data_IF_800313408847
#
_entry.id   IF_800313408847
#
_cell.length_a   1.000
_cell.length_b   1.000
_cell.length_c   1.000
_cell.angle_alpha   90.00
_cell.angle_beta   90.00
_cell.angle_gamma   90.00
#
_symmetry.space_group_name_H-M   'P 1'
#
loop_
_entity.id
_entity.type
_entity.pdbx_description
1 polymer ?
#
# COMPACT_ATOMS: atom_id res chain seq x y z
N UNK A 1 22.12 14.87 32.22
CA UNK A 1 21.03 13.96 31.96
C UNK A 1 21.60 12.03 32.23
N UNK A 2 20.82 11.54 32.83
CA UNK A 2 21.44 9.92 32.86
C UNK A 2 21.56 9.54 31.88
N UNK A 3 22.57 8.18 31.46
CA UNK A 3 22.58 8.21 29.69
C UNK A 3 20.97 7.11 29.77
N UNK A 4 20.74 6.56 28.78
CA UNK A 4 20.05 6.31 27.92
C UNK A 4 19.65 4.80 28.46
N UNK A 5 21.03 3.91 28.53
CA UNK A 5 21.34 2.91 28.92
C UNK A 5 21.61 2.40 30.74
N UNK A 6 21.53 3.27 31.50
CA UNK A 6 21.49 3.34 32.87
C UNK A 6 20.14 3.37 32.80
N UNK A 7 19.16 4.29 32.40
CA UNK A 7 17.93 4.51 32.64
C UNK A 7 17.23 2.77 31.96
N UNK A 8 17.55 1.93 30.73
CA UNK A 8 16.71 1.14 30.38
C UNK A 8 16.65 0.17 31.78
N UNK A 9 18.08 0.41 32.37
CA UNK A 9 18.55 -1.17 33.06
C UNK A 9 17.74 -0.53 34.39
N UNK A 10 17.61 0.10 34.65
CA UNK A 10 16.29 0.30 35.98
C UNK A 10 14.76 0.37 35.19
N UNK A 11 14.42 0.86 34.51
CA UNK A 11 12.88 0.80 33.99
C UNK A 11 12.50 -0.64 33.01
N UNK A 12 13.19 -1.57 32.96
CA UNK A 12 12.91 -2.47 31.90
C UNK A 12 12.42 -2.32 30.83
N UNK A 13 12.50 -0.97 30.08
CA UNK A 13 11.96 -0.60 28.81
C UNK A 13 13.41 0.24 28.22
N UNK A 14 13.42 0.56 27.18
CA UNK A 14 14.87 0.91 26.09
C UNK A 14 14.16 2.52 25.57
N UNK A 15 12.72 2.47 25.10
CA UNK A 15 12.36 3.29 24.68
C UNK A 15 12.45 3.29 23.03
N UNK A 16 13.00 2.15 22.78
CA UNK A 16 13.21 2.32 21.35
C UNK A 16 12.37 0.95 20.36
N UNK A 17 11.99 1.85 19.43
CA UNK A 17 10.87 0.80 18.38
C UNK A 17 11.41 0.58 17.34
N UNK A 18 11.05 -0.93 17.32
CA UNK A 18 11.49 -1.46 15.46
C UNK A 18 10.27 -0.87 14.37
N UNK A 19 11.19 -0.72 13.52
CA UNK A 19 10.31 -0.32 12.21
C UNK A 19 10.84 -1.37 11.22
N UNK A 20 10.08 -2.63 10.68
CA UNK A 20 10.48 -3.36 9.73
C UNK A 20 9.74 -3.08 7.96
N UNK A 21 10.49 -2.11 6.90
CA UNK A 21 9.84 -1.62 6.06
C UNK A 21 11.17 -1.90 4.63
N UNK A 22 10.62 -2.98 4.02
CA UNK A 22 11.35 -3.73 2.96
C UNK A 22 10.01 -3.54 1.18
N UNK A 23 10.37 -3.05 0.39
CA UNK A 23 9.23 -2.76 -0.44
C UNK A 23 10.23 -3.56 -1.75
N UNK A 24 9.39 -3.87 -2.65
CA UNK A 24 10.15 -4.56 -3.85
C UNK A 24 10.17 -3.58 -4.74
N UNK A 25 10.01 -2.37 -4.76
CA UNK A 25 10.18 -1.15 -5.70
C UNK A 25 11.29 -0.66 -5.58
N UNK A 26 12.48 -0.76 -4.03
CA UNK A 26 13.17 0.02 -3.18
C UNK A 26 12.86 0.98 -3.27
N UNK A 27 11.94 1.42 -3.33
CA UNK A 27 11.87 2.76 -3.32
C UNK A 27 12.22 3.40 -1.59
N UNK A 28 12.39 2.81 -0.82
CA UNK A 28 12.56 3.05 0.47
C UNK A 28 11.68 4.34 1.37
N UNK A 29 12.23 5.32 1.76
CA UNK A 29 12.11 6.48 1.87
C UNK A 29 10.89 7.78 0.84
N UNK A 30 10.93 7.45 -0.34
CA UNK A 30 10.81 8.09 -1.31
C UNK A 30 9.02 7.34 -1.69
N UNK A 31 9.06 6.63 -1.34
CA UNK A 31 7.60 5.47 -1.64
C UNK A 31 6.42 7.05 -0.72
N UNK A 32 5.45 7.29 -2.10
CA UNK A 32 4.79 8.42 -1.84
C UNK A 32 3.80 8.00 -0.91
N UNK A 33 2.98 6.76 -0.57
CA UNK A 33 2.08 5.98 0.36
C UNK A 33 2.81 6.18 1.89
N UNK A 34 3.94 4.74 1.88
CA UNK A 34 4.40 4.77 3.40
C UNK A 34 5.81 5.64 3.87
N UNK A 35 5.74 6.62 3.15
CA UNK A 35 6.67 8.41 3.79
C UNK A 35 5.81 8.94 4.40
N UNK A 36 4.91 9.05 4.29
CA UNK A 36 3.90 10.05 5.24
C UNK A 36 3.45 8.96 6.42
N UNK A 37 3.18 7.46 6.38
CA UNK A 37 2.51 6.71 7.57
C UNK A 37 3.70 6.68 7.85
N UNK A 38 5.45 6.58 7.69
CA UNK A 38 6.82 6.54 8.30
C UNK A 38 7.27 7.85 8.94
N UNK A 39 6.39 8.77 8.47
CA UNK A 39 6.30 10.24 9.04
C UNK A 39 5.43 10.58 10.20
N UNK A 40 4.47 9.72 10.50
CA UNK A 40 3.26 10.11 11.19
C UNK A 40 3.78 8.79 12.26
N UNK A 41 4.12 7.88 12.07
CA UNK A 41 4.84 7.08 13.39
C UNK A 41 5.78 7.58 13.71
N UNK A 42 6.68 8.59 13.19
CA UNK A 42 7.72 8.61 13.54
C UNK A 42 7.47 9.99 14.83
N UNK A 43 6.97 10.89 14.39
CA UNK A 43 6.22 12.08 14.91
C UNK A 43 5.12 11.40 16.32
N UNK A 44 4.58 10.55 16.58
CA UNK A 44 4.24 9.86 17.46
C UNK A 44 4.63 9.12 18.44
N UNK A 45 5.89 8.66 17.54
CA UNK A 45 7.05 7.84 18.92
C UNK A 45 7.68 9.00 19.45
N UNK A 46 8.53 9.79 18.91
CA UNK A 46 9.03 11.08 19.59
C UNK A 46 8.25 11.79 20.91
N UNK A 47 6.92 12.22 20.34
CA UNK A 47 5.66 12.99 20.90
C UNK A 47 5.64 11.32 22.54
N UNK A 48 5.84 10.38 22.46
CA UNK A 48 5.83 9.44 23.38
C UNK A 48 7.32 9.18 24.14
N UNK A 49 8.75 9.77 23.79
CA UNK A 49 9.51 9.64 23.80
C UNK A 49 10.64 8.49 23.62
N UNK A 50 9.73 8.20 22.58
CA UNK A 50 10.62 6.50 22.16
C UNK A 50 11.84 7.31 20.71
N UNK A 51 12.62 6.44 20.52
CA UNK A 51 13.81 6.68 19.53
C UNK A 51 13.16 5.14 18.45
N UNK A 52 13.76 5.40 17.12
CA UNK A 52 12.84 3.98 16.21
C UNK A 52 14.59 3.77 15.33
N UNK A 53 14.30 2.54 15.55
CA UNK A 53 15.72 1.64 14.77
C UNK A 53 15.13 0.90 13.25
N UNK A 54 16.05 1.33 12.30
CA UNK A 54 15.08 0.10 11.31
C UNK A 54 15.63 -1.27 11.15
N UNK A 55 14.73 -2.14 11.04
CA UNK A 55 15.30 -3.61 11.33
C UNK A 55 15.43 -3.57 9.72
N UNK A 56 16.60 -4.50 9.55
CA UNK A 56 17.48 -4.88 8.67
C UNK A 56 18.55 -6.37 8.85
N UNK A 57 18.59 -6.82 7.41
CA UNK A 57 19.32 -8.09 7.36
C UNK A 57 21.08 -7.76 7.83
N UNK A 58 21.54 -6.74 6.95
CA UNK A 58 22.74 -6.08 7.30
C UNK A 58 23.09 -5.22 8.31
N UNK A 59 23.80 -5.75 8.70
CA UNK A 59 24.42 -4.82 10.43
C UNK A 59 26.18 -4.74 9.98
N UNK A 60 26.68 -3.85 8.98
CA UNK A 60 27.79 -3.84 8.36
C UNK A 60 28.28 -5.10 7.74
N UNK A 61 29.10 -5.76 8.24
CA UNK A 61 29.84 -7.04 7.52
C UNK A 61 28.75 -7.86 8.25
N UNK A 62 27.89 -7.94 9.30
CA UNK A 62 27.23 -9.23 9.74
C UNK A 62 26.19 -9.46 9.23
N UNK A 63 25.03 -10.55 9.13
CA UNK A 63 23.84 -11.01 8.42
C UNK A 63 23.55 -11.46 9.66
N UNK A 64 22.22 -10.89 10.01
CA UNK A 64 21.08 -11.26 11.34
C UNK A 64 19.54 -11.29 10.44
N UNK A 65 18.93 -12.16 11.33
CA UNK A 65 17.17 -12.46 10.89
C UNK A 65 17.04 -11.12 11.38
N UNK A 66 15.69 -10.69 11.01
CA UNK A 66 15.04 -9.47 11.78
C UNK A 66 15.32 -9.58 13.46
N UNK A 67 14.54 -10.92 13.91
CA UNK A 67 14.38 -11.17 15.38
C UNK A 67 15.68 -11.29 16.13
N UNK A 68 16.92 -11.10 15.51
CA UNK A 68 18.33 -11.03 15.88
C UNK A 68 18.44 -9.77 16.07
N UNK A 69 18.11 -8.72 14.54
CA UNK A 69 18.50 -8.10 15.32
C UNK A 69 17.76 -6.80 16.03
N UNK A 70 16.25 -7.00 16.28
CA UNK A 70 15.82 -6.76 17.37
C UNK A 70 16.14 -6.85 18.78
N UNK A 71 16.50 -8.19 19.31
CA UNK A 71 17.38 -8.38 20.10
C UNK A 71 18.56 -7.75 20.34
N UNK A 72 19.45 -7.81 19.27
CA UNK A 72 20.36 -7.09 19.14
C UNK A 72 20.44 -5.26 19.40
N UNK A 73 19.21 -4.76 18.94
CA UNK A 73 18.87 -3.58 19.73
C UNK A 73 18.04 -3.10 20.49
N UNK A 74 17.80 -4.40 21.24
CA UNK A 74 16.92 -4.27 22.27
C UNK A 74 15.86 -3.24 22.38
N UNK A 75 14.82 -3.86 21.45
CA UNK A 75 13.75 -2.95 20.58
C UNK A 75 12.49 -3.14 21.46
N UNK A 76 11.47 -2.31 22.38
CA UNK A 76 10.61 -2.59 22.99
C UNK A 76 9.08 -3.18 22.21
N UNK A 77 9.17 -3.00 20.75
CA UNK A 77 8.12 -3.32 20.09
C UNK A 77 8.21 -3.01 18.80
N UNK A 78 8.12 -3.73 17.84
CA UNK A 78 7.86 -4.02 16.05
C UNK A 78 7.11 -3.64 15.61
N UNK A 79 6.83 -2.38 14.61
CA UNK A 79 6.12 -2.13 13.37
C UNK A 79 6.67 -2.56 12.63
N UNK A 80 5.65 -3.76 12.19
CA UNK A 80 5.82 -4.26 10.19
C UNK A 80 5.16 -3.29 9.32
N UNK A 81 5.73 -2.54 8.41
CA UNK A 81 5.05 -1.66 7.98
C UNK A 81 4.65 -2.18 6.45
N UNK A 82 5.56 -2.12 6.07
CA UNK A 82 5.69 -3.45 4.54
C UNK A 82 7.09 -4.12 4.61
N UNK A 83 6.66 -5.50 3.91
CA UNK A 83 7.35 -6.34 3.88
C UNK A 83 6.50 -7.89 3.39
N UNK A 84 7.94 -8.50 2.80
CA UNK A 84 6.88 -10.40 2.36
C UNK A 84 6.77 -11.00 3.75
N UNK A 85 5.28 -10.57 4.03
CA UNK A 85 4.51 -11.67 5.45
C UNK A 85 5.22 -12.92 5.12
N UNK A 86 5.10 -13.76 3.74
CA UNK A 86 5.23 -15.21 3.94
C UNK A 86 6.40 -15.77 4.30
N UNK A 87 7.64 -14.49 4.66
CA UNK A 87 9.06 -15.15 4.29
C UNK A 87 9.29 -15.23 5.90
N UNK A 88 10.15 -16.79 5.87
CA UNK A 88 10.30 -17.71 7.11
C UNK A 88 11.03 -16.75 8.31
N UNK A 89 11.74 -15.40 7.83
CA UNK A 89 12.18 -14.89 8.95
C UNK A 89 11.07 -13.52 9.34
N UNK A 90 10.40 -13.39 8.65
CA UNK A 90 8.69 -12.01 8.96
C UNK A 90 8.13 -13.33 9.86
N UNK A 91 7.85 -14.73 9.19
CA UNK A 91 7.38 -15.55 10.28
C UNK A 91 7.95 -15.60 11.50
N UNK A 92 9.06 -15.82 11.75
CA UNK A 92 9.97 -15.80 12.84
C UNK A 92 9.56 -14.81 14.05
N UNK A 93 9.54 -13.52 13.88
CA UNK A 93 9.72 -12.42 14.19
C UNK A 93 8.06 -12.28 14.57
N UNK A 94 7.16 -12.29 13.92
CA UNK A 94 5.80 -12.24 14.28
C UNK A 94 5.20 -13.37 15.30
N UNK A 95 6.27 -14.74 15.14
CA UNK A 95 6.07 -15.94 16.10
C UNK A 95 6.29 -15.49 17.69
N UNK A 96 7.53 -14.42 17.67
CA UNK A 96 8.51 -14.40 19.03
C UNK A 96 7.06 -13.84 20.11
N UNK A 97 7.96 -13.79 21.37
CA UNK A 97 7.21 -12.74 22.15
C UNK A 97 7.03 -11.57 22.18
N UNK A 98 8.13 -10.55 21.14
CA UNK A 98 7.79 -9.30 21.22
C UNK A 98 6.83 -8.72 20.62
N UNK A 99 6.74 -7.80 21.53
CA UNK A 99 5.33 -6.72 20.95
C UNK A 99 5.44 -6.15 19.98
N UNK A 100 3.93 -6.75 18.71
CA UNK A 100 4.40 -6.70 17.39
C UNK A 100 3.09 -5.84 16.60
N UNK A 101 3.11 -5.10 15.55
CA UNK A 101 1.82 -4.53 15.06
C UNK A 101 2.05 -4.91 13.26
N UNK A 102 1.28 -5.01 12.93
CA UNK A 102 1.26 -4.95 11.42
C UNK A 102 0.65 -4.17 10.79
N UNK A 103 0.86 -3.20 9.09
CA UNK A 103 0.08 -2.13 8.53
C UNK A 103 -0.11 -3.53 7.61
N UNK A 104 -2.10 -3.59 7.12
CA UNK A 104 -2.32 -3.75 6.10
C UNK A 104 -2.32 -5.31 5.98
N UNK A 105 -1.53 -6.28 6.87
CA UNK A 105 -1.44 -7.70 6.87
C UNK A 105 -2.06 -8.28 8.40
N UNK A 106 -2.61 -9.25 8.09
CA UNK A 106 -3.55 -9.33 9.71
C UNK A 106 -2.51 -10.80 10.04
N UNK A 107 -2.36 -11.25 10.76
CA UNK A 107 -1.89 -12.36 11.14
C UNK A 107 -2.79 -13.25 12.74
N UNK A 108 -3.16 -13.74 13.24
CA UNK A 108 -3.96 -14.27 13.70
C UNK A 108 -3.74 -14.35 15.29
N UNK A 109 -3.32 -13.56 16.24
CA UNK A 109 -2.99 -13.12 17.29
C UNK A 109 -1.79 -12.21 17.61
N UNK A 110 -2.12 -11.31 16.68
CA UNK A 110 -1.47 -10.09 16.10
C UNK A 110 -2.14 -8.67 15.90
N UNK A 111 -1.60 -7.54 16.65
CA UNK A 111 -2.37 -6.72 16.24
C UNK A 111 -2.20 -5.78 14.94
N UNK A 112 -2.97 -5.39 14.39
CA UNK A 112 -2.88 -4.92 13.17
C UNK A 112 -3.87 -3.96 12.79
N UNK A 113 -3.52 -2.68 11.79
CA UNK A 113 -3.85 -1.58 11.46
C UNK A 113 -4.08 -1.99 10.21
N UNK A 114 -5.40 -1.82 9.57
CA UNK A 114 -6.06 -1.48 7.86
C UNK A 114 -6.42 -0.60 7.54
N UNK A 115 -6.20 -0.08 6.59
CA UNK A 115 -7.45 1.03 5.54
C UNK A 115 -8.41 0.33 5.23
N UNK A 116 -9.66 0.47 5.43
CA UNK A 116 -11.29 0.59 5.11
C UNK A 116 -11.37 0.59 3.70
N UNK A 117 -10.23 -0.45 3.26
CA UNK A 117 -10.21 -0.87 1.73
C UNK A 117 -12.01 -1.08 1.02
N UNK A 118 -12.25 -1.63 1.62
CA UNK A 118 -13.79 -2.23 1.22
C UNK A 118 -14.33 -0.93 1.56
N UNK A 119 -14.99 -0.06 2.22
CA UNK A 119 -15.53 1.13 1.97
C UNK A 119 -15.22 2.45 0.96
N UNK A 120 -13.46 2.52 1.01
CA UNK A 120 -12.71 3.42 -0.25
C UNK A 120 -13.01 2.59 -1.61
N UNK A 121 -13.25 1.49 -2.10
CA UNK A 121 -13.61 0.63 -3.08
C UNK A 121 -14.96 0.75 -3.49
N UNK A 122 -16.05 0.44 -2.73
CA UNK A 122 -16.98 0.76 -2.91
C UNK A 122 -17.72 2.07 -3.41
N UNK A 123 -16.99 2.74 -2.62
CA UNK A 123 -17.32 4.47 -2.61
C UNK A 123 -16.76 4.59 -4.32
N UNK A 124 -15.58 4.45 -4.42
CA UNK A 124 -15.02 5.03 -6.05
C UNK A 124 -15.74 4.09 -6.64
N UNK A 125 -16.28 2.87 -7.03
CA UNK A 125 -17.34 2.09 -7.77
C UNK A 125 -18.47 3.01 -7.95
N UNK A 126 -18.52 3.37 -6.57
CA UNK A 126 -20.10 4.14 -6.78
C UNK A 126 -20.82 5.14 -7.60
N UNK A 127 -19.46 5.72 -7.14
CA UNK A 127 -19.07 7.52 -7.79
C UNK A 127 -18.85 7.65 -9.55
N UNK A 128 -17.62 6.05 -10.10
CA UNK A 128 -17.80 6.01 -11.30
C UNK A 128 -18.93 5.40 -11.99
N UNK A 129 -20.16 4.77 -11.55
CA UNK A 129 -21.10 4.13 -11.90
C UNK A 129 -21.84 5.15 -12.04
N UNK A 130 -22.11 5.84 -11.02
CA UNK A 130 -22.86 7.49 -11.03
C UNK A 130 -23.04 8.38 -12.24
N UNK A 131 -21.54 8.24 -12.57
CA UNK A 131 -21.07 8.84 -13.43
C UNK A 131 -21.65 8.56 -14.85
N UNK A 132 -22.63 7.49 -14.85
CA UNK A 132 -22.59 6.59 -16.15
C UNK A 132 -22.21 5.46 -16.74
N UNK A 133 -20.81 5.45 -16.14
CA UNK A 133 -19.71 4.33 -16.69
C UNK A 133 -20.70 2.68 -16.38
N UNK A 134 -20.30 1.82 -17.23
CA UNK A 134 -21.06 0.33 -17.00
C UNK A 134 -20.01 -0.63 -17.62
N UNK A 135 -18.99 0.16 -18.90
CA UNK A 135 -17.66 -0.80 -18.52
C UNK A 135 -16.78 -0.34 -18.40
N UNK A 136 -16.24 -1.10 -16.66
CA UNK A 136 -15.15 -0.50 -15.86
C UNK A 136 -14.07 -1.79 -15.56
N UNK A 137 -13.36 -1.53 -15.91
CA UNK A 137 -12.26 -2.13 -16.09
C UNK A 137 -11.24 -2.32 -14.58
N UNK A 138 -10.75 -3.27 -13.54
CA UNK A 138 -9.92 -3.24 -12.48
C UNK A 138 -8.62 -3.53 -12.71
N UNK A 139 -7.10 -2.89 -12.50
CA UNK A 139 -5.81 -3.10 -12.80
C UNK A 139 -5.65 -3.67 -10.69
N UNK A 140 -5.76 -4.85 -10.23
CA UNK A 140 -5.92 -5.22 -9.44
C UNK A 140 -4.03 -5.32 -8.80
N UNK A 141 -3.53 -4.84 -7.62
CA UNK A 141 -2.58 -5.30 -7.07
C UNK A 141 -2.08 -6.60 -7.30
N UNK A 142 -0.51 -7.07 -6.20
CA UNK A 142 -0.07 -7.96 -6.10
C UNK A 142 -0.98 -9.10 -5.75
N UNK A 143 -0.43 -10.49 -5.51
CA UNK A 143 -1.71 -11.46 -4.68
C UNK A 143 -1.29 -10.99 -3.01
N UNK A 144 -2.18 -10.20 -2.60
CA UNK A 144 -1.98 -10.10 -1.20
C UNK A 144 -3.42 -9.93 -0.88
N UNK A 145 -3.78 -9.56 0.71
CA UNK A 145 -5.29 -9.29 1.29
C UNK A 145 -5.70 -7.85 0.98
N UNK A 146 -4.69 -7.29 0.67
CA UNK A 146 -5.42 -5.81 0.50
C UNK A 146 -6.03 -5.93 -1.24
N UNK A 147 -4.89 -6.48 -1.56
CA UNK A 147 -5.80 -6.74 -3.33
C UNK A 147 -7.15 -7.36 -3.52
N UNK A 148 -6.94 -8.65 -2.55
CA UNK A 148 -8.23 -9.60 -2.74
C UNK A 148 -9.41 -8.58 -2.23
N UNK A 149 -9.25 -8.28 -0.80
CA UNK A 149 -10.57 -7.37 -0.19
C UNK A 149 -10.84 -6.20 -1.56
N UNK A 150 -10.17 -5.90 -2.00
CA UNK A 150 -10.54 -4.56 -3.43
C UNK A 150 -10.99 -5.11 -4.54
N UNK A 151 -10.50 -6.19 -4.83
CA UNK A 151 -11.13 -6.86 -6.28
C UNK A 151 -12.64 -7.43 -5.99
N UNK A 152 -12.68 -7.94 -4.60
CA UNK A 152 -14.05 -8.66 -4.06
C UNK A 152 -15.21 -7.52 -4.09
N UNK A 153 -14.48 -6.44 -3.49
CA UNK A 153 -15.32 -5.51 -3.09
C UNK A 153 -15.38 -4.84 -4.35
N UNK A 154 -15.27 -4.34 -5.81
CA UNK A 154 -15.34 -4.27 -6.88
C UNK A 154 -16.26 -5.10 -7.51
N UNK A 155 -16.04 -6.10 -7.59
CA UNK A 155 -17.00 -7.68 -8.41
C UNK A 155 -18.25 -7.29 -7.55
N UNK A 156 -18.46 -7.17 -6.40
CA UNK A 156 -19.53 -7.45 -5.25
C UNK A 156 -20.64 -6.06 -6.15
N UNK A 157 -19.93 -4.85 -5.80
CA UNK A 157 -20.67 -3.56 -6.08
C UNK A 157 -20.88 -3.37 -7.39
N UNK A 158 -20.10 -3.91 -8.46
CA UNK A 158 -20.49 -3.65 -9.82
C UNK A 158 -22.13 -4.60 -9.69
N UNK A 159 -22.06 -6.36 -9.27
CA UNK A 159 -22.64 -6.86 -9.26
C UNK A 159 -24.10 -6.26 -8.52
N UNK A 160 -23.78 -5.33 -7.52
CA UNK A 160 -25.32 -5.02 -6.87
C UNK A 160 -25.62 -4.39 -7.99
N UNK A 161 -25.35 -3.39 -8.79
CA UNK A 161 -25.32 -2.59 -9.66
C UNK A 161 -26.21 -3.27 -10.61
N UNK A 162 -26.38 -4.22 -10.87
CA UNK A 162 -26.98 -5.63 -12.09
C UNK A 162 -25.40 -5.63 -13.15
N UNK A 163 -24.45 -5.66 -13.02
CA UNK A 163 -23.76 -5.34 -14.26
C UNK A 163 -22.74 -6.73 -14.00
N UNK A 164 -22.33 -6.92 -14.95
CA UNK A 164 -21.35 -8.55 -15.07
C UNK A 164 -20.01 -7.73 -15.10
N UNK A 165 -18.81 -8.08 -14.84
CA UNK A 165 -17.39 -8.01 -15.13
C UNK A 165 -17.01 -8.98 -16.05
N UNK A 166 -16.24 -8.51 -16.94
CA UNK A 166 -15.69 -9.61 -18.30
C UNK A 166 -14.06 -9.87 -17.26
N UNK A 167 -13.81 -10.79 -17.88
CA UNK A 167 -12.53 -11.31 -16.86
C UNK A 167 -11.56 -10.85 -17.24
N UNK A 168 -11.47 -10.21 -19.12
CA UNK A 168 -10.78 -9.09 -19.55
C UNK A 168 -10.17 -8.12 -18.77
N UNK A 169 -11.49 -7.81 -18.60
CA UNK A 169 -11.34 -6.11 -17.46
C UNK A 169 -10.50 -6.64 -16.24
N UNK A 170 -10.36 -7.54 -16.18
CA UNK A 170 -9.33 -7.75 -14.57
C UNK A 170 -8.26 -8.40 -15.10
N UNK A 171 -7.14 -7.20 -14.74
CA UNK A 171 -6.02 -7.17 -14.91
C UNK A 171 -5.01 -6.60 -13.55
N UNK A 172 -4.03 -8.17 -13.57
CA UNK A 172 -3.18 -7.79 -12.13
C UNK A 172 -1.98 -7.18 -12.69
N UNK A 173 -1.22 -6.10 -11.87
CA UNK A 173 0.04 -5.54 -11.47
C UNK A 173 0.51 -4.89 -10.83
N UNK A 174 1.52 -5.18 -10.42
CA UNK A 174 2.12 -4.76 -8.87
C UNK A 174 1.76 -3.18 -8.76
N UNK A 175 2.02 -3.04 -7.04
CA UNK A 175 1.45 -1.59 -6.57
C UNK A 175 2.86 -1.09 -7.10
N UNK A 176 3.06 0.25 -6.97
CA UNK A 176 3.70 1.32 -7.22
C UNK A 176 4.56 1.40 -8.54
N UNK A 177 4.10 0.50 -9.81
CA UNK A 177 4.92 -0.17 -11.09
C UNK A 177 4.01 0.89 -12.08
N UNK A 178 4.24 1.97 -12.63
CA UNK A 178 3.86 2.72 -13.94
C UNK A 178 3.94 2.63 -15.52
N UNK A 179 5.63 1.30 -14.87
CA UNK A 179 5.33 0.53 -16.39
C UNK A 179 4.63 -0.97 -16.40
N UNK A 180 4.80 -1.73 -15.71
CA UNK A 180 3.48 -2.88 -15.16
C UNK A 180 1.83 -2.57 -15.62
N UNK A 181 1.50 -0.81 -14.53
CA UNK A 181 0.04 -0.62 -15.34
C UNK A 181 0.21 0.12 -16.61
N UNK A 182 1.01 0.78 -17.65
CA UNK A 182 1.17 1.09 -18.49
C UNK A 182 1.13 0.19 -19.69
N UNK A 183 1.60 -1.48 -19.13
CA UNK A 183 1.39 -2.50 -20.48
C UNK A 183 0.04 -2.81 -19.72
N UNK A 184 -0.57 -2.98 -18.70
CA UNK A 184 -2.07 -3.58 -17.85
C UNK A 184 -2.84 -2.69 -19.04
N UNK A 185 -2.90 -1.40 -18.85
CA UNK A 185 -3.70 -0.39 -19.71
C UNK A 185 -3.52 -0.54 -21.05
N UNK A 186 -2.42 -1.04 -21.46
CA UNK A 186 -2.54 -1.17 -23.43
C UNK A 186 -3.59 -2.09 -23.75
N UNK A 187 -3.10 -3.05 -23.15
CA UNK A 187 -3.87 -4.53 -22.72
C UNK A 187 -5.50 -4.31 -23.31
N UNK A 188 -5.92 -3.64 -22.34
CA UNK A 188 -7.25 -3.31 -21.97
C UNK A 188 -7.74 -2.09 -22.89
N UNK A 189 -6.79 -1.43 -23.77
CA UNK A 189 -7.27 -0.84 -24.81
C UNK A 189 -7.21 -1.23 -26.00
N UNK A 190 -6.89 -2.57 -26.12
CA UNK A 190 -6.64 -2.97 -27.68
C UNK A 190 -8.00 -4.05 -27.54
N UNK A 191 -8.79 -3.97 -26.76
CA UNK A 191 -10.01 -5.05 -26.70
C UNK A 191 -11.09 -4.68 -27.57
N UNK A 192 -11.11 -5.32 -28.24
CA UNK A 192 -12.63 -5.04 -29.09
C UNK A 192 -13.79 -4.50 -28.42
N UNK A 193 -13.78 -4.62 -27.08
CA UNK A 193 -15.20 -4.41 -26.06
C UNK A 193 -14.04 -3.44 -25.35
N UNK A 194 -13.53 -2.48 -25.59
CA UNK A 194 -12.77 -1.35 -24.77
C UNK A 194 -13.88 -1.46 -23.18
N UNK A 195 -13.20 -0.84 -22.69
CA UNK A 195 -13.90 -0.34 -20.98
C UNK A 195 -13.67 1.17 -21.30
N UNK A 196 -14.81 1.83 -20.30
CA UNK A 196 -14.93 3.28 -20.66
C UNK A 196 -14.17 4.12 -19.06
N UNK A 197 -13.94 3.19 -18.31
CA UNK A 197 -13.54 3.75 -16.87
C UNK A 197 -12.31 2.16 -16.52
N UNK A 198 -10.79 2.79 -15.95
CA UNK A 198 -10.46 1.90 -15.47
C UNK A 198 -9.92 2.48 -13.94
N UNK A 199 -10.10 1.53 -12.96
CA UNK A 199 -9.61 1.58 -11.92
C UNK A 199 -8.45 1.44 -11.81
N UNK A 200 -7.13 2.15 -10.78
CA UNK A 200 -6.29 1.90 -10.69
C UNK A 200 -5.67 1.03 -9.27
N UNK A 201 -4.44 0.32 -9.55
CA UNK A 201 -4.53 0.03 -7.83
C UNK A 201 -3.76 1.32 -7.14
N UNK A 202 -3.69 1.98 -7.01
CA UNK A 202 -2.72 3.15 -6.51
C UNK A 202 -2.50 4.13 -7.61
N UNK A 203 -2.34 5.75 -7.03
CA UNK A 203 -2.10 6.91 -7.87
C UNK A 203 -0.61 6.86 -8.61
N UNK A 204 0.17 6.18 -8.18
CA UNK A 204 1.66 6.37 -8.78
C UNK A 204 1.79 5.44 -10.13
N UNK A 205 1.07 4.56 -9.81
CA UNK A 205 0.72 3.29 -11.00
C UNK A 205 -0.54 4.00 -11.95
N UNK A 206 -1.24 4.84 -11.43
CA UNK A 206 -2.08 5.65 -12.68
C UNK A 206 -1.35 6.27 -13.35
N UNK A 207 -0.40 6.42 -13.14
CA UNK A 207 0.76 7.60 -14.20
C UNK A 207 0.70 6.91 -15.24
N UNK A 208 1.23 5.37 -15.46
CA UNK A 208 1.46 4.42 -15.97
C UNK A 208 0.21 4.34 -17.08
N UNK A 209 -1.11 4.16 -16.11
CA UNK A 209 -2.22 4.26 -17.70
C UNK A 209 -2.64 5.23 -18.11
N UNK A 210 -2.34 6.54 -17.26
CA UNK A 210 -2.39 7.89 -17.83
C UNK A 210 -1.29 7.80 -19.44
N UNK A 211 -0.49 8.01 -18.98
CA UNK A 211 0.35 7.44 -19.77
C UNK A 211 -0.02 6.57 -21.62
N UNK A 212 -0.50 5.14 -21.13
CA UNK A 212 -0.35 4.15 -21.99
C UNK A 212 -1.77 4.97 -22.89
N UNK A 213 -2.67 5.92 -22.28
CA UNK A 213 -4.21 6.29 -22.65
C UNK A 213 -3.51 7.42 -23.53
N UNK A 214 -2.80 8.22 -23.20
CA UNK A 214 -2.25 9.43 -24.45
C UNK A 214 -1.35 8.88 -25.41
N UNK A 215 -0.74 8.19 -25.51
CA UNK A 215 0.16 7.16 -26.37
C UNK A 215 -0.64 6.22 -27.33
N UNK A 216 -1.89 6.36 -26.64
CA UNK A 216 -2.89 5.33 -27.88
C UNK A 216 -3.60 6.80 -28.37
N UNK A 217 -3.25 7.76 -28.28
CA UNK A 217 -3.60 8.96 -28.26
C UNK A 217 -5.33 9.05 -28.47
N UNK A 218 -5.85 9.17 -26.91
CA UNK A 218 -6.90 9.12 -26.67
C UNK A 218 -7.19 10.04 -25.46
N UNK A 219 -8.08 10.72 -24.94
CA UNK A 219 -8.11 11.75 -23.75
C UNK A 219 -8.94 11.52 -22.76
N UNK A 220 -8.49 11.85 -21.89
CA UNK A 220 -8.81 11.59 -20.68
C UNK A 220 -9.58 12.92 -20.05
N UNK A 221 -10.69 13.38 -19.20
CA UNK A 221 -11.76 12.27 -19.53
C UNK A 221 -12.43 11.29 -20.96
N UNK A 222 -12.56 12.59 -21.72
CA UNK A 222 -13.49 12.00 -22.74
C UNK A 222 -13.84 11.03 -23.67
N UNK A 223 -12.40 10.26 -23.97
CA UNK A 223 -12.69 9.23 -24.62
C UNK A 223 -12.57 8.01 -23.63
N UNK A 224 -11.70 7.81 -22.24
CA UNK A 224 -12.19 6.99 -21.25
C UNK A 224 -11.42 7.33 -20.01
N UNK A 225 -11.97 7.38 -18.62
CA UNK A 225 -12.00 7.64 -17.32
C UNK A 225 -10.61 7.02 -16.51
N UNK A 226 -9.97 7.24 -15.96
CA UNK A 226 -9.33 6.53 -15.10
C UNK A 226 -9.15 7.21 -13.45
N UNK A 227 -9.00 6.30 -12.55
CA UNK A 227 -9.15 6.80 -11.63
C UNK A 227 -8.02 6.24 -10.34
N UNK A 228 -7.68 6.55 -9.00
CA UNK A 228 -6.61 6.16 -8.45
C UNK A 228 -6.65 5.71 -7.07
N UNK A 229 -5.85 5.66 -6.56
CA UNK A 229 -6.02 5.13 -5.04
C UNK A 229 -5.06 5.53 -4.31
N UNK A 230 -4.72 5.63 -3.35
CA UNK A 230 -4.29 7.10 -1.88
C UNK A 230 -3.99 8.14 -1.77
N UNK A 231 -4.52 8.67 -2.59
CA UNK A 231 -4.69 10.43 -2.60
C UNK A 231 -3.28 10.87 -2.45
N UNK A 232 -2.58 10.50 -2.78
CA UNK A 232 -1.08 11.23 -2.88
C UNK A 232 -0.87 12.36 -3.23
N UNK A 233 -0.03 13.41 -2.54
CA UNK A 233 -0.08 14.79 -3.16
C UNK A 233 0.59 14.82 -4.58
N UNK A 234 1.21 13.93 -5.24
CA UNK A 234 1.60 14.56 -6.65
C UNK A 234 0.26 14.41 -7.33
N UNK A 235 -0.33 13.60 -7.56
CA UNK A 235 -1.57 13.52 -8.03
C UNK A 235 -2.50 14.94 -8.53
N UNK A 236 -2.32 15.73 -7.51
CA UNK A 236 -2.93 17.05 -7.54
C UNK A 236 -2.33 17.99 -8.46
N UNK A 237 -0.78 17.81 -9.20
CA UNK A 237 -0.16 18.31 -10.27
C UNK A 237 -0.51 17.57 -11.46
N UNK A 238 -1.35 16.41 -11.49
CA UNK A 238 -1.76 15.64 -12.58
C UNK A 238 -2.74 16.89 -13.21
N UNK A 239 -3.01 16.48 -15.01
CA UNK A 239 -3.81 16.80 -15.97
C UNK A 239 -4.35 16.00 -16.69
N UNK A 240 -5.75 15.40 -16.92
CA UNK A 240 -6.39 16.58 -15.69
C UNK A 240 -6.06 15.48 -14.00
N UNK A 241 -6.61 16.66 -13.40
CA UNK A 241 -7.05 15.67 -12.01
C UNK A 241 -7.27 14.34 -11.71
N UNK A 242 -6.69 13.32 -11.06
CA UNK A 242 -7.09 12.17 -10.70
C UNK A 242 -7.71 12.07 -9.46
N UNK A 243 -9.36 11.05 -9.88
CA UNK A 243 -10.32 11.04 -8.93
C UNK A 243 -9.51 9.59 -8.02
N UNK A 244 -9.64 9.65 -6.76
CA UNK A 244 -9.11 8.65 -6.16
C UNK A 244 -9.74 8.80 -4.56
N UNK A 245 -9.38 7.79 -4.03
CA UNK A 245 -9.61 7.27 -2.56
C UNK A 245 -8.48 8.36 -1.67
N UNK A 246 -8.64 9.14 -0.93
CA UNK A 246 -7.58 9.37 -0.13
C UNK A 246 -7.49 8.74 1.32
N UNK A 247 -6.37 7.84 1.55
CA UNK A 247 -6.02 7.16 2.96
C UNK A 247 -5.86 7.89 3.71
N UNK A 248 -5.88 8.14 5.12
CA UNK A 248 -5.82 9.14 6.76
C UNK A 248 -3.95 8.30 6.70
N UNK A 249 -3.02 8.69 6.38
CA UNK A 249 -1.86 8.52 6.69
C UNK A 249 -1.77 9.48 8.02
N UNK A 250 -2.22 9.85 8.47
CA UNK A 250 -1.85 10.65 9.72
C UNK A 250 -2.48 10.09 11.25
N UNK A 251 -3.31 9.07 11.14
CA UNK A 251 -3.73 8.21 11.99
C UNK A 251 -3.39 7.18 12.64
#
# INVERSE_FOLDING_TARGET
RPNAIARSLKIGRTFNLGVLYSDDTESGFTHSYFSPVLQSFKQEAERRGYDITFITHNMGHSKMTYLEHCRYRNVDGVCIVCSHFDDSEVLQLVSSPLPLVTIDHVFNNRACIQSENRQGVEALTRHVLSMGHKKIAFVYGAEDTVSDIRLTTFLRTMNEAGLSVSDDYLVASPYHDPASTREATAQLLALADRPTCILMPDDYSALGGMDAIRAAGLRIPEDISITGYDGVAMIQMCQPQLTTVEQDVSR
#
